data_IF_269467907278
#
_entry.id   IF_269467907278
#
_cell.length_a   1.000
_cell.length_b   1.000
_cell.length_c   1.000
_cell.angle_alpha   90.00
_cell.angle_beta   90.00
_cell.angle_gamma   90.00
#
_symmetry.space_group_name_H-M   'P 1'
#
loop_
_entity.id
_entity.type
_entity.pdbx_description
1 polymer ?
#
# COMPACT_ATOMS: atom_id res chain seq x y z
N UNK A 1 -4.97 20.59 -8.98
CA UNK A 1 -3.79 20.40 -8.04
C UNK A 1 -4.19 18.78 -7.80
N UNK A 2 -2.89 17.95 -7.98
CA UNK A 2 -3.17 16.79 -7.10
C UNK A 2 -3.31 16.58 -5.90
N UNK A 3 -4.40 16.13 -5.12
CA UNK A 3 -4.16 16.29 -3.68
C UNK A 3 -2.94 15.14 -3.17
N UNK A 4 -2.11 15.44 -2.49
CA UNK A 4 -1.49 14.40 -1.74
C UNK A 4 -2.17 14.08 -0.77
N UNK A 5 -2.68 12.50 -0.81
CA UNK A 5 -3.73 12.43 0.21
C UNK A 5 -3.32 10.46 0.23
N UNK A 6 -3.26 9.67 1.44
CA UNK A 6 -3.03 8.51 1.74
C UNK A 6 -3.96 7.74 0.70
N UNK A 7 -3.51 6.46 0.53
CA UNK A 7 -4.74 5.63 -0.38
C UNK A 7 -5.89 5.17 0.19
N UNK A 8 -6.77 5.19 -0.45
CA UNK A 8 -8.39 4.38 -0.08
C UNK A 8 -8.56 3.59 1.16
N UNK A 9 -6.96 2.74 1.25
CA UNK A 9 -6.68 1.26 1.97
C UNK A 9 -6.45 1.96 3.37
N UNK A 10 -5.83 2.88 3.92
CA UNK A 10 -4.96 3.17 4.82
C UNK A 10 -6.44 4.03 5.37
N UNK A 11 -7.00 5.00 4.01
CA UNK A 11 -8.44 6.01 4.56
C UNK A 11 -9.26 4.93 5.17
N UNK A 12 -9.65 4.23 4.80
CA UNK A 12 -10.54 2.79 5.19
C UNK A 12 -10.00 2.16 6.63
N UNK A 13 -8.68 1.82 6.53
CA UNK A 13 -8.79 1.01 7.96
C UNK A 13 -8.29 2.01 8.98
N UNK A 14 -7.87 3.17 8.67
CA UNK A 14 -7.76 4.00 9.52
C UNK A 14 -6.19 4.05 9.96
N UNK A 15 -5.28 3.50 9.94
CA UNK A 15 -4.43 3.30 10.08
C UNK A 15 -2.92 2.66 8.65
N UNK A 16 -1.97 2.57 8.88
CA UNK A 16 -0.62 2.25 7.73
C UNK A 16 -0.65 1.11 8.37
N UNK A 17 0.27 0.33 7.79
CA UNK A 17 0.93 -1.07 7.87
C UNK A 17 1.71 -1.05 9.82
N UNK A 18 1.91 -1.49 10.40
CA UNK A 18 2.19 -2.26 12.08
C UNK A 18 1.41 -1.47 13.18
N UNK A 19 -0.02 -1.07 12.45
CA UNK A 19 -1.26 -0.53 13.37
C UNK A 19 -0.52 1.13 13.41
N UNK A 20 -0.34 1.52 12.72
CA UNK A 20 -0.39 3.10 13.32
C UNK A 20 -0.92 3.93 12.59
N UNK A 21 -1.73 4.55 13.74
CA UNK A 21 -3.02 5.04 13.34
C UNK A 21 -2.50 6.25 12.05
N UNK A 22 -3.69 6.92 11.12
CA UNK A 22 -3.64 7.54 10.41
C UNK A 22 -3.45 8.88 11.01
N UNK A 23 -4.18 9.37 11.88
CA UNK A 23 -3.82 10.59 12.89
C UNK A 23 -3.02 10.87 13.31
N UNK A 24 -1.98 10.06 13.68
CA UNK A 24 -0.61 10.38 14.53
C UNK A 24 0.30 10.42 13.63
N UNK A 25 0.05 10.32 12.18
CA UNK A 25 1.18 10.79 11.39
C UNK A 25 0.83 12.36 10.54
N UNK A 26 1.34 13.17 10.87
CA UNK A 26 1.82 14.00 9.69
C UNK A 26 0.83 14.12 8.27
N UNK A 27 0.22 15.32 8.19
CA UNK A 27 -0.52 14.93 6.50
C UNK A 27 0.67 15.44 5.39
N UNK A 28 1.90 15.67 5.71
CA UNK A 28 3.01 15.81 4.49
C UNK A 28 3.58 14.72 4.44
N UNK A 29 3.34 13.67 5.68
CA UNK A 29 3.73 12.41 5.49
C UNK A 29 3.34 11.43 4.95
N UNK A 30 1.90 11.48 5.55
CA UNK A 30 0.80 10.19 4.93
C UNK A 30 0.83 9.49 3.78
N UNK A 31 0.94 10.54 2.40
CA UNK A 31 1.02 10.17 1.26
C UNK A 31 2.30 9.43 0.86
N UNK A 32 3.64 9.59 1.26
CA UNK A 32 4.43 9.17 1.20
C UNK A 32 4.42 7.61 1.97
N UNK A 33 4.69 7.63 3.28
CA UNK A 33 4.01 6.34 3.91
C UNK A 33 3.88 5.70 3.27
N UNK A 34 1.96 5.60 2.70
CA UNK A 34 0.91 4.72 2.16
C UNK A 34 1.87 4.44 0.72
N UNK A 35 2.70 5.02 0.18
CA UNK A 35 3.13 4.56 -1.28
C UNK A 35 4.32 3.22 -0.63
N UNK A 36 5.12 3.80 0.32
CA UNK A 36 6.05 3.05 0.99
C UNK A 36 5.13 1.24 1.39
N UNK A 37 4.00 1.43 1.92
CA UNK A 37 3.45 0.24 2.68
C UNK A 37 2.49 -0.41 1.48
N UNK A 38 2.25 0.39 -0.08
CA UNK A 38 1.76 -0.04 -1.35
C UNK A 38 2.53 -0.92 -1.87
N UNK A 39 4.36 -0.21 -1.70
CA UNK A 39 5.18 -1.53 -2.19
C UNK A 39 5.53 -2.33 -1.56
N UNK A 40 5.50 -2.58 -0.15
CA UNK A 40 5.69 -3.36 0.29
C UNK A 40 4.96 -4.32 0.31
N UNK A 41 3.45 -4.16 0.07
CA UNK A 41 2.22 -5.03 -0.11
C UNK A 41 2.39 -5.70 -1.45
N UNK A 42 2.78 -5.30 -2.02
CA UNK A 42 3.15 -5.58 -4.09
C UNK A 42 4.35 -6.40 -3.64
N UNK A 43 5.85 -5.81 -3.49
CA UNK A 43 6.51 -6.85 -3.09
C UNK A 43 6.41 -7.89 -2.65
N UNK A 44 5.86 -7.85 -1.49
CA UNK A 44 5.25 -9.23 -0.49
C UNK A 44 4.74 -10.21 -1.14
N UNK A 45 3.88 -9.28 -2.34
CA UNK A 45 2.68 -10.54 -3.13
C UNK A 45 3.03 -11.30 -4.21
N UNK A 46 3.08 -12.53 -4.35
CA UNK A 46 2.89 -13.18 -5.69
C UNK A 46 2.00 -12.71 -6.81
N UNK A 47 2.48 -12.64 -8.27
CA UNK A 47 1.23 -12.44 -9.24
C UNK A 47 0.84 -13.64 -9.42
N UNK A 48 -0.67 -13.67 -9.58
CA UNK A 48 -1.71 -14.90 -9.69
C UNK A 48 -1.81 -15.57 -8.30
N UNK A 49 -1.51 -15.03 -6.54
CA UNK A 49 -2.10 -15.23 -6.14
C UNK A 49 -3.42 -14.54 -5.54
N UNK A 50 -3.79 -13.71 -5.94
CA UNK A 50 -5.28 -13.34 -5.96
C UNK A 50 -5.75 -13.58 -7.38
N UNK A 51 -7.09 -14.46 -7.17
CA UNK A 51 -7.91 -14.30 -8.48
C UNK A 51 -8.69 -13.80 -9.07
N UNK A 52 -9.33 -12.83 -8.55
CA UNK A 52 -9.47 -11.34 -9.17
C UNK A 52 -8.70 -10.23 -9.40
N UNK A 53 -7.49 -10.64 -9.03
CA UNK A 53 -6.32 -8.84 -9.84
C UNK A 53 -4.86 -10.55 -10.05
N UNK A 54 -5.09 -10.95 -11.33
CA UNK A 54 -3.74 -12.03 -11.45
C UNK A 54 -2.96 -11.61 -11.86
N UNK A 55 -2.61 -10.25 -11.88
CA UNK A 55 -1.45 -9.44 -12.07
C UNK A 55 -0.85 -8.37 -11.29
N UNK A 56 -1.52 -8.39 -10.07
CA UNK A 56 -1.05 -8.19 -8.51
C UNK A 56 -0.12 -8.89 -8.17
N UNK A 57 1.08 -8.01 -7.47
CA UNK A 57 2.12 -8.74 -7.29
C UNK A 57 3.46 -8.90 -7.78
N UNK A 58 4.76 -9.31 -7.43
CA UNK A 58 5.72 -9.69 -8.25
C UNK A 58 5.45 -11.09 -9.26
N UNK A 59 5.95 -11.29 -10.20
CA UNK A 59 5.93 -12.50 -11.07
C UNK A 59 7.19 -13.40 -10.16
N UNK A 60 7.39 -14.44 -10.53
CA UNK A 60 8.57 -15.12 -9.68
C UNK A 60 9.73 -14.95 -10.63
N UNK A 61 10.64 -14.47 -10.27
CA UNK A 61 11.79 -14.46 -10.87
C UNK A 61 12.15 -15.59 -11.77
N UNK A 62 12.24 -15.49 -13.07
CA UNK A 62 12.42 -16.67 -14.08
C UNK A 62 13.70 -16.87 -13.45
N UNK A 63 14.03 -18.85 -13.44
CA UNK A 63 14.95 -19.32 -13.09
C UNK A 63 15.96 -19.38 -14.44
#
# INVERSE_FOLDING_TARGET
MIELNPSLYEMLLQNFDGELDLYRVREEDQYTLSVLDNLQRILSSRAGSLSHLPEYGLPDPAR
#
